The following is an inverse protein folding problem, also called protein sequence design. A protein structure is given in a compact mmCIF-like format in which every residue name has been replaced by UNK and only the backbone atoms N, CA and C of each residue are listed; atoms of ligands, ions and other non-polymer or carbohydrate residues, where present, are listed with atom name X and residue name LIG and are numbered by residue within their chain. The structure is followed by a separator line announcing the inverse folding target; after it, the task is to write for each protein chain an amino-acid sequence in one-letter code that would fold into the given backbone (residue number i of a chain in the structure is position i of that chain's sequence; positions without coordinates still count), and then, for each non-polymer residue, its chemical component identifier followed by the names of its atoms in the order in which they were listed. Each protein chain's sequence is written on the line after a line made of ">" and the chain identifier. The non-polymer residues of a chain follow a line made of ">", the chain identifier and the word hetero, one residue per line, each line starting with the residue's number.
data_IF_409675468137
#
_entry.id   IF_409675468137
#
_cell.length_a   1.000
_cell.length_b   1.000
_cell.length_c   1.000
_cell.angle_alpha   90.00
_cell.angle_beta   90.00
_cell.angle_gamma   90.00
#
_symmetry.space_group_name_H-M   'P 1'
#
loop_
_entity.id
_entity.type
_entity.pdbx_description
1 polymer ?
#
# COMPACT_ATOMS: atom_id res chain seq x y z
N UNK A 1 14.64 21.12 -41.76
CA UNK A 1 13.12 20.79 -41.11
C UNK A 1 13.57 20.49 -40.14
N UNK A 2 13.31 20.80 -38.83
CA UNK A 2 13.39 20.55 -37.77
C UNK A 2 12.47 19.33 -37.45
N UNK A 3 12.26 18.26 -37.22
CA UNK A 3 11.71 16.96 -36.66
C UNK A 3 11.51 17.24 -35.17
N UNK A 4 10.46 17.46 -34.25
CA UNK A 4 9.74 17.81 -33.10
C UNK A 4 9.93 16.04 -33.34
N UNK A 5 10.41 15.92 -31.97
CA UNK A 5 10.28 14.43 -31.61
C UNK A 5 8.95 14.90 -30.15
N UNK A 6 8.01 14.25 -30.43
CA UNK A 6 7.03 14.48 -29.20
C UNK A 6 7.67 13.12 -28.39
N UNK A 7 7.98 14.10 -27.40
CA UNK A 7 8.31 12.67 -26.17
C UNK A 7 6.90 12.58 -25.63
N UNK A 8 6.33 11.70 -25.96
CA UNK A 8 5.17 11.03 -25.31
C UNK A 8 5.56 10.76 -23.93
N UNK A 9 6.03 11.02 -22.90
CA UNK A 9 6.11 10.90 -21.52
C UNK A 9 4.83 10.10 -20.90
N UNK A 10 5.06 8.67 -20.86
CA UNK A 10 4.11 7.72 -20.52
C UNK A 10 4.05 8.33 -18.80
N UNK A 11 3.35 8.67 -18.34
CA UNK A 11 2.77 9.48 -17.02
C UNK A 11 2.44 7.68 -16.15
N UNK A 12 3.05 6.88 -15.68
CA UNK A 12 2.95 5.74 -15.17
C UNK A 12 2.55 5.75 -13.96
N UNK A 13 0.72 5.86 -13.93
CA UNK A 13 0.04 5.79 -13.10
C UNK A 13 0.28 4.96 -12.11
N UNK A 14 1.19 5.29 -10.95
CA UNK A 14 0.95 4.14 -10.03
C UNK A 14 -0.20 4.37 -9.23
N UNK A 15 -1.22 3.72 -9.47
CA UNK A 15 -1.91 3.61 -8.59
C UNK A 15 -1.54 3.42 -6.58
N UNK A 16 -1.58 4.52 -6.27
CA UNK A 16 -1.46 4.49 -4.75
C UNK A 16 -1.96 3.52 -4.21
N UNK A 17 -2.23 2.14 -4.10
CA UNK A 17 -2.69 1.28 -2.67
C UNK A 17 -2.88 1.97 -1.59
N UNK A 18 -3.80 2.61 -1.76
CA UNK A 18 -4.15 3.45 0.10
C UNK A 18 -4.61 2.39 0.77
N UNK A 19 -3.47 1.76 1.19
CA UNK A 19 -3.78 0.75 2.46
C UNK A 19 -4.69 1.24 3.64
N UNK A 20 -5.38 0.63 3.84
CA UNK A 20 -6.97 1.29 5.14
C UNK A 20 -6.30 0.87 6.31
N UNK A 21 -5.98 1.27 6.86
CA UNK A 21 -5.37 1.06 8.60
C UNK A 21 -6.90 0.68 9.45
N UNK A 22 -7.06 -0.51 9.90
CA UNK A 22 -8.32 -1.15 10.68
C UNK A 22 -8.36 -0.22 11.78
N UNK A 23 -9.65 0.19 12.46
CA UNK A 23 -9.75 1.02 13.60
C UNK A 23 -10.30 -0.12 14.53
N UNK A 24 -9.43 0.09 15.94
CA UNK A 24 -9.67 -0.76 16.95
C UNK A 24 -10.63 -0.81 17.23
N UNK A 25 -11.70 -1.84 17.82
CA UNK A 25 -12.93 -2.01 18.10
C UNK A 25 -13.47 -1.39 19.41
N UNK A 26 -14.66 -0.66 19.41
CA UNK A 26 -14.89 0.09 20.27
C UNK A 26 -15.46 -0.56 21.82
N UNK A 27 -15.36 -1.58 21.54
CA UNK A 27 -16.09 -2.47 22.81
C UNK A 27 -14.82 -2.47 23.80
N UNK A 28 -13.46 -2.75 23.08
CA UNK A 28 -12.19 -2.47 24.24
C UNK A 28 -11.75 -1.21 25.12
N UNK A 29 -12.46 -0.35 24.30
CA UNK A 29 -11.94 0.85 24.89
C UNK A 29 -13.08 1.47 26.21
N UNK A 30 -14.05 0.70 26.08
CA UNK A 30 -15.35 1.23 27.17
C UNK A 30 -14.81 0.85 28.43
N UNK A 31 -15.77 1.41 29.90
CA UNK A 31 -15.17 0.83 30.95
C UNK A 31 -16.32 0.04 31.39
N UNK A 32 -17.10 -1.04 30.39
CA UNK A 32 -17.55 -2.27 30.74
C UNK A 32 -17.20 -3.21 31.05
N UNK A 33 -17.76 -4.14 31.34
CA UNK A 33 -16.89 -5.81 31.57
C UNK A 33 -17.94 -6.37 31.04
N UNK A 34 -17.80 -7.78 30.28
CA UNK A 34 -18.52 -8.19 28.82
C UNK A 34 -19.29 -9.43 30.14
N UNK A 35 -20.40 -8.63 31.09
CA UNK A 35 -20.95 -9.39 31.76
C UNK A 35 -21.92 -9.91 31.36
N UNK A 36 -22.85 -9.92 30.74
CA UNK A 36 -23.51 -11.37 29.41
C UNK A 36 -22.77 -11.99 28.38
N UNK A 37 -23.56 -12.65 27.92
CA UNK A 37 -23.09 -13.68 26.82
C UNK A 37 -23.17 -12.67 25.38
N UNK A 38 -23.90 -12.20 25.38
CA UNK A 38 -23.90 -11.38 23.97
C UNK A 38 -22.92 -10.14 23.84
N UNK A 39 -23.03 -9.67 25.14
CA UNK A 39 -21.93 -8.39 24.90
C UNK A 39 -20.03 -9.35 25.07
N UNK A 40 -20.46 -10.47 25.51
CA UNK A 40 -18.89 -11.21 25.20
C UNK A 40 -19.10 -11.55 23.31
N UNK A 41 -19.97 -12.11 22.93
CA UNK A 41 -19.94 -12.50 22.03
C UNK A 41 -19.85 -11.60 20.61
N UNK A 42 -20.81 -10.79 20.76
CA UNK A 42 -20.51 -9.37 19.96
C UNK A 42 -19.21 -8.87 19.99
N UNK A 43 -18.51 -8.84 21.12
CA UNK A 43 -16.72 -7.92 21.13
C UNK A 43 -15.91 -9.01 20.54
N UNK A 44 -16.31 -10.61 21.02
CA UNK A 44 -15.46 -11.10 20.23
C UNK A 44 -15.41 -11.11 18.49
N UNK A 45 -16.55 -11.16 17.93
CA UNK A 45 -16.87 -11.12 16.80
C UNK A 45 -16.19 -9.87 15.71
N UNK A 46 -15.92 -9.08 17.01
CA UNK A 46 -15.77 -7.14 16.30
C UNK A 46 -14.12 -7.74 16.77
N UNK A 47 -13.14 -8.19 17.38
CA UNK A 47 -11.63 -8.77 17.46
C UNK A 47 -11.68 -9.79 16.40
N UNK A 48 -12.43 -10.45 16.15
CA UNK A 48 -11.72 -11.43 14.86
C UNK A 48 -12.10 -10.34 13.75
N UNK A 49 -13.16 -9.88 13.42
CA UNK A 49 -12.99 -9.05 12.15
C UNK A 49 -11.49 -8.20 12.17
N UNK A 50 -11.20 -7.36 13.41
CA UNK A 50 -10.04 -6.44 13.15
C UNK A 50 -8.91 -7.12 13.23
N UNK A 51 -9.10 -8.72 13.63
CA UNK A 51 -7.97 -9.59 13.31
C UNK A 51 -7.80 -9.72 11.75
N UNK A 52 -8.86 -10.18 11.23
CA UNK A 52 -8.86 -9.99 9.92
C UNK A 52 -8.22 -8.70 9.08
N UNK A 53 -9.20 -7.79 9.15
CA UNK A 53 -8.71 -6.20 8.53
C UNK A 53 -7.34 -5.98 8.59
N UNK A 54 -6.63 -5.86 10.06
CA UNK A 54 -5.19 -6.06 10.43
C UNK A 54 -4.13 -6.86 9.26
N UNK A 55 -4.86 -8.61 8.97
CA UNK A 55 -3.89 -9.24 8.03
C UNK A 55 -3.85 -8.37 6.85
N UNK A 56 -5.14 -8.43 6.50
CA UNK A 56 -5.22 -7.60 5.09
C UNK A 56 -4.55 -5.90 4.86
N UNK A 57 -4.86 -5.13 5.87
CA UNK A 57 -3.59 -4.16 6.15
C UNK A 57 -2.14 -4.64 6.22
N UNK A 58 -1.29 -5.10 6.52
CA UNK A 58 -0.30 -5.59 6.80
C UNK A 58 0.42 -6.76 5.34
N UNK A 59 -0.61 -6.89 4.97
CA UNK A 59 -0.87 -7.63 3.25
C UNK A 59 -0.62 -6.48 2.23
N UNK A 60 -1.05 -5.63 2.30
CA UNK A 60 -1.38 -4.39 1.75
C UNK A 60 0.00 -3.85 1.78
N UNK A 61 0.17 -3.02 2.50
CA UNK A 61 1.60 -2.73 3.20
C UNK A 61 3.06 -3.45 2.50
N UNK A 62 2.93 -4.59 2.83
CA UNK A 62 4.09 -5.78 1.99
C UNK A 62 4.02 -5.33 0.71
N UNK A 63 2.48 -5.15 -0.04
CA UNK A 63 2.80 -5.32 -1.83
C UNK A 63 3.17 -4.07 -2.16
N UNK A 64 2.76 -2.56 -1.68
CA UNK A 64 3.01 -1.22 -1.85
C UNK A 64 4.67 -1.03 -1.56
N UNK A 65 5.31 -2.24 -0.18
CA UNK A 65 6.58 -1.74 -0.02
C UNK A 65 7.04 -2.50 -1.18
N UNK A 66 7.03 -3.51 -1.70
CA UNK A 66 7.54 -4.31 -2.75
C UNK A 66 7.50 -3.54 -3.93
N UNK A 67 6.48 -2.94 -4.49
CA UNK A 67 6.40 -1.91 -5.66
C UNK A 67 7.32 -0.65 -5.43
N UNK A 68 7.06 0.14 -4.20
CA UNK A 68 7.85 1.26 -4.36
C UNK A 68 9.91 0.67 -4.58
N UNK A 69 10.21 -0.43 -4.10
CA UNK A 69 11.10 -1.00 -4.00
C UNK A 69 11.34 -1.44 -5.54
N UNK A 70 10.39 -2.02 -6.56
CA UNK A 70 10.88 -1.69 -7.84
C UNK A 70 10.59 -0.68 -8.26
N UNK A 71 9.68 0.55 -8.50
CA UNK A 71 9.85 1.37 -8.92
C UNK A 71 11.15 2.42 -8.56
N UNK A 72 11.71 2.22 -7.36
CA UNK A 72 13.43 2.27 -7.08
C UNK A 72 14.10 2.25 -8.28
N UNK A 73 14.39 0.72 -8.38
CA UNK A 73 15.51 0.56 -9.01
C UNK A 73 14.92 0.02 -10.17
N UNK A 74 14.03 0.22 -10.79
CA UNK A 74 14.04 0.83 -12.24
C UNK A 74 14.62 2.39 -12.53
N UNK A 75 14.32 3.29 -11.43
CA UNK A 75 14.50 4.70 -10.79
C UNK A 75 16.54 4.44 -11.63
N UNK A 76 16.85 3.49 -10.62
CA UNK A 76 18.36 3.29 -10.80
C UNK A 76 18.90 3.27 -12.10
N UNK A 77 18.03 1.92 -12.77
CA UNK A 77 18.88 1.51 -13.76
C UNK A 77 18.49 2.40 -15.35
N UNK A 78 17.32 3.49 -15.03
CA UNK A 78 17.34 4.66 -16.40
C UNK A 78 18.59 5.19 -15.65
N UNK A 79 18.38 5.73 -15.04
CA UNK A 79 19.97 6.94 -13.82
C UNK A 79 21.51 6.15 -14.22
N UNK A 80 21.72 5.24 -14.14
CA UNK A 80 22.76 4.10 -14.72
C UNK A 80 22.79 4.46 -16.13
N UNK A 81 22.15 3.78 -16.67
CA UNK A 81 21.74 3.82 -18.30
C UNK A 81 22.20 5.08 -18.48
N UNK A 82 21.42 6.41 -18.36
CA UNK A 82 22.12 7.76 -18.90
C UNK A 82 23.15 8.24 -18.26
N UNK A 83 23.71 7.95 -17.37
CA UNK A 83 24.98 8.07 -16.85
C UNK A 83 26.38 7.19 -17.50
N UNK A 84 25.88 6.50 -18.33
CA UNK A 84 26.93 5.75 -19.04
C UNK A 84 26.88 6.40 -20.43
N UNK A 85 26.34 7.69 -20.69
CA UNK A 85 26.02 7.70 -22.15
C UNK A 85 25.61 7.35 -22.78
N UNK A 86 24.56 6.75 -22.79
CA UNK A 86 23.03 5.82 -23.83
C UNK A 86 22.22 7.30 -23.61
N UNK A 87 22.21 7.82 -24.65
CA UNK A 87 21.05 8.67 -25.77
C UNK A 87 19.33 7.72 -25.69
N UNK A 88 19.35 6.07 -25.43
CA UNK A 88 17.94 5.64 -25.17
C UNK A 88 18.20 4.00 -24.56
N UNK A 89 17.18 4.10 -23.27
CA UNK A 89 17.08 3.42 -22.19
C UNK A 89 15.26 2.94 -22.10
N UNK A 90 15.23 2.37 -21.80
CA UNK A 90 13.95 1.29 -22.00
C UNK A 90 13.81 0.11 -20.29
#
# INVERSE_FOLDING_TARGET
>A
MAIVALVASTMSAHAQASCSEPRKPYCIDGYGTFDDEYSFQSCRSDMERFKRQTNDYVQCLSTAQDDAIRAYNKAVESFNCHASGKSYCF
#
